data_IF_624537246790
#
_entry.id   IF_624537246790
#
_cell.length_a   1.000
_cell.length_b   1.000
_cell.length_c   1.000
_cell.angle_alpha   90.00
_cell.angle_beta   90.00
_cell.angle_gamma   90.00
#
_symmetry.space_group_name_H-M   'P 1'
#
loop_
_entity.id
_entity.type
_entity.pdbx_description
1 polymer ?
#
# COMPACT_ATOMS: atom_id res chain seq x y z
N UNK A 1 18.84 70.11 40.37
CA UNK A 1 19.91 69.28 41.33
C UNK A 1 20.17 68.00 40.72
N UNK A 2 22.14 68.16 40.97
CA UNK A 2 22.79 66.96 40.39
C UNK A 2 22.46 66.28 41.91
N UNK A 3 22.29 64.63 41.32
CA UNK A 3 22.09 63.58 42.24
C UNK A 3 23.41 62.47 41.21
N UNK A 4 24.21 62.35 42.80
CA UNK A 4 25.40 61.66 43.06
C UNK A 4 24.48 60.17 43.23
N UNK A 5 25.32 59.35 42.72
CA UNK A 5 25.08 58.09 43.46
C UNK A 5 26.73 57.28 43.17
N UNK A 6 26.52 56.11 43.84
CA UNK A 6 27.82 55.11 44.30
C UNK A 6 27.41 54.33 43.49
N UNK A 7 28.08 53.72 42.35
CA UNK A 7 27.63 52.57 41.77
C UNK A 7 27.70 51.14 42.94
N UNK A 8 29.17 51.36 43.44
CA UNK A 8 29.16 49.82 44.19
C UNK A 8 28.48 49.49 45.06
N UNK A 9 27.53 50.84 45.46
CA UNK A 9 25.96 50.18 46.55
C UNK A 9 25.28 49.77 46.08
N UNK A 10 24.86 49.70 44.77
CA UNK A 10 23.55 48.92 43.93
C UNK A 10 24.24 46.90 43.73
N UNK A 11 23.02 46.93 44.66
CA UNK A 11 22.93 45.35 45.13
C UNK A 11 22.45 44.61 44.01
N UNK A 12 23.30 43.30 42.99
CA UNK A 12 22.53 42.85 42.27
C UNK A 12 21.11 41.98 42.70
N UNK A 13 19.84 42.23 42.54
CA UNK A 13 18.63 42.01 42.96
C UNK A 13 18.90 39.74 42.77
N UNK A 14 18.73 39.49 44.15
CA UNK A 14 18.22 38.45 43.89
C UNK A 14 16.80 37.53 43.65
N UNK A 15 15.98 38.64 42.97
CA UNK A 15 14.45 38.13 42.45
C UNK A 15 15.03 37.07 41.62
N UNK A 16 14.09 35.89 41.77
CA UNK A 16 14.16 34.53 41.00
C UNK A 16 12.67 34.82 40.05
N UNK A 17 12.51 34.80 38.77
CA UNK A 17 11.19 35.48 37.98
C UNK A 17 10.85 33.88 37.50
N UNK A 18 9.30 33.82 37.95
CA UNK A 18 8.75 32.48 36.95
C UNK A 18 8.38 33.17 36.52
N UNK A 19 8.19 32.02 35.14
CA UNK A 19 7.94 32.10 33.43
C UNK A 19 6.51 31.80 33.41
N UNK A 20 5.54 32.14 32.96
CA UNK A 20 4.33 31.70 32.67
C UNK A 20 3.86 31.82 30.83
N UNK A 21 3.49 30.71 31.05
CA UNK A 21 2.93 30.53 29.47
C UNK A 21 1.44 31.46 29.61
N UNK A 22 1.48 32.52 28.29
CA UNK A 22 0.41 32.97 27.70
C UNK A 22 -0.90 32.52 27.21
N UNK A 23 -0.43 32.39 25.71
CA UNK A 23 -0.99 32.03 24.68
C UNK A 23 -0.61 31.30 23.69
N UNK A 24 -1.50 30.34 23.11
CA UNK A 24 -0.89 29.86 21.83
C UNK A 24 -1.40 30.39 20.63
N UNK A 25 -0.60 30.39 19.65
CA UNK A 25 -1.11 30.68 18.21
C UNK A 25 -0.55 29.95 17.52
N UNK A 26 -2.18 29.26 16.14
CA UNK A 26 -1.98 28.87 15.22
C UNK A 26 -1.86 29.74 13.83
N UNK A 27 -0.15 28.85 13.35
CA UNK A 27 -0.10 29.85 11.81
C UNK A 27 -1.27 29.75 10.74
N UNK A 28 -2.01 31.25 10.47
CA UNK A 28 -3.12 31.33 9.53
C UNK A 28 -4.20 31.39 10.37
N UNK A 29 -4.42 31.28 11.98
CA UNK A 29 -5.48 31.85 12.09
C UNK A 29 -5.04 33.53 12.89
N UNK A 30 -6.58 34.39 13.31
CA UNK A 30 -6.40 35.74 13.52
C UNK A 30 -6.54 35.62 15.18
N UNK A 31 -6.87 34.62 16.02
CA UNK A 31 -7.11 34.52 17.54
C UNK A 31 -5.96 33.65 17.53
N UNK A 32 -5.54 34.48 18.59
CA UNK A 32 -4.72 33.42 19.90
C UNK A 32 -4.89 32.38 21.14
N UNK A 33 -5.18 31.37 21.79
CA UNK A 33 -5.86 30.69 22.33
C UNK A 33 -5.25 30.87 23.95
N UNK A 34 -5.82 31.71 24.68
CA UNK A 34 -5.06 31.70 25.95
C UNK A 34 -4.68 29.93 26.84
N UNK A 35 -3.58 30.09 26.99
CA UNK A 35 -3.12 29.20 27.72
C UNK A 35 -2.82 29.15 29.01
N UNK A 36 -3.23 30.20 29.64
CA UNK A 36 -2.73 30.54 31.19
C UNK A 36 -3.51 29.51 31.80
N UNK A 37 -3.02 28.70 33.40
CA UNK A 37 -3.19 27.83 34.11
C UNK A 37 -3.86 26.50 33.15
N UNK A 38 -3.68 26.37 31.78
CA UNK A 38 -3.89 24.68 31.29
C UNK A 38 -2.79 23.95 31.65
N UNK A 39 -2.99 22.98 32.47
CA UNK A 39 -1.87 21.60 32.93
C UNK A 39 -1.15 21.22 31.92
N UNK A 40 -1.88 20.88 30.43
CA UNK A 40 -2.02 20.30 29.01
C UNK A 40 -2.56 21.20 28.13
N UNK A 41 -1.43 20.95 27.01
CA UNK A 41 -1.74 21.41 25.65
C UNK A 41 -2.18 20.25 24.77
N UNK A 42 -3.67 20.48 23.76
CA UNK A 42 -3.61 19.52 22.71
C UNK A 42 -3.33 20.17 21.87
N UNK A 43 -2.59 19.96 20.97
CA UNK A 43 -2.58 20.41 19.19
C UNK A 43 -3.38 19.25 18.24
N UNK A 44 -4.15 19.67 17.26
CA UNK A 44 -4.80 18.71 16.52
C UNK A 44 -3.78 18.61 15.62
N UNK A 45 -4.25 17.55 15.00
CA UNK A 45 -3.30 17.13 13.60
C UNK A 45 -3.23 17.79 12.38
N UNK A 46 -4.07 18.48 12.53
CA UNK A 46 -4.05 19.92 11.59
C UNK A 46 -3.53 21.15 11.68
N UNK A 47 -3.33 21.26 12.30
CA UNK A 47 -3.00 22.55 13.41
C UNK A 47 -1.30 22.43 13.70
N UNK A 48 -0.80 21.90 12.99
CA UNK A 48 1.16 21.51 13.70
C UNK A 48 1.58 22.85 13.40
N UNK A 49 1.60 23.92 12.91
CA UNK A 49 2.28 25.11 12.70
C UNK A 49 1.76 26.32 14.16
N UNK A 50 2.99 26.28 14.93
CA UNK A 50 2.58 27.47 16.25
C UNK A 50 3.10 28.02 16.84
N UNK A 51 2.99 29.05 17.55
CA UNK A 51 3.82 29.62 18.18
C UNK A 51 3.33 30.11 19.43
N UNK A 52 3.85 29.42 20.37
CA UNK A 52 3.79 29.78 22.48
C UNK A 52 4.46 30.58 22.57
N UNK A 53 3.60 31.80 23.70
CA UNK A 53 4.04 32.74 24.28
C UNK A 53 4.05 32.67 25.23
N UNK A 54 5.04 33.37 26.17
CA UNK A 54 5.18 32.95 27.64
C UNK A 54 5.73 34.47 27.69
N UNK A 55 5.84 34.48 29.07
CA UNK A 55 6.28 35.88 30.04
C UNK A 55 7.19 35.83 31.00
N UNK A 56 8.10 36.45 32.04
CA UNK A 56 8.83 36.56 33.03
C UNK A 56 7.97 37.55 33.89
N UNK A 57 7.80 37.08 34.99
CA UNK A 57 6.77 37.85 35.94
C UNK A 57 8.53 38.69 36.76
N UNK A 58 8.80 39.28 36.21
CA UNK A 58 9.97 40.43 36.44
C UNK A 58 9.34 41.49 35.22
N UNK A 59 8.54 42.66 36.30
CA UNK A 59 8.45 44.17 35.97
C UNK A 59 9.25 45.18 35.85
N UNK A 60 10.47 44.58 35.97
CA UNK A 60 11.57 45.84 36.38
C UNK A 60 12.11 46.59 34.76
N UNK A 61 12.52 45.62 34.10
CA UNK A 61 13.17 45.93 33.01
C UNK A 61 13.10 44.75 31.92
N UNK A 62 11.86 44.70 31.42
CA UNK A 62 11.43 43.53 30.50
C UNK A 62 12.55 43.43 29.58
N UNK A 63 13.10 44.15 28.78
CA UNK A 63 14.13 44.42 27.47
C UNK A 63 15.62 43.65 27.88
N UNK A 64 15.52 43.27 29.49
CA UNK A 64 17.10 43.11 29.51
C UNK A 64 16.83 41.60 30.00
N UNK A 65 15.42 40.57 30.17
CA UNK A 65 15.11 39.65 30.50
C UNK A 65 15.59 38.48 29.30
N UNK A 66 16.76 37.58 29.37
CA UNK A 66 17.01 36.59 28.56
C UNK A 66 16.30 35.30 28.68
N UNK A 67 15.76 34.09 27.82
CA UNK A 67 15.16 33.25 28.10
C UNK A 67 16.00 31.82 27.44
N UNK A 68 15.50 30.95 27.77
CA UNK A 68 16.69 29.86 27.36
C UNK A 68 15.30 28.61 27.36
N UNK A 69 15.22 27.92 26.34
CA UNK A 69 14.02 26.90 26.48
C UNK A 69 14.73 25.46 26.38
N UNK A 70 13.87 24.60 26.03
CA UNK A 70 14.29 22.83 26.12
C UNK A 70 12.92 22.34 25.77
N UNK A 71 13.06 21.56 24.94
CA UNK A 71 11.50 20.69 24.68
C UNK A 71 11.92 19.30 24.82
N UNK A 72 11.75 18.45 26.03
CA UNK A 72 11.91 17.23 26.42
C UNK A 72 11.09 16.32 25.11
N UNK A 73 12.06 15.03 24.53
CA UNK A 73 11.09 14.48 23.49
C UNK A 73 11.58 14.77 21.88
N UNK A 74 12.24 16.26 22.05
CA UNK A 74 12.16 16.99 20.73
C UNK A 74 13.52 17.48 20.41
N UNK A 75 14.40 18.07 21.58
CA UNK A 75 15.95 18.15 21.31
C UNK A 75 16.67 17.23 22.11
N UNK A 76 17.85 17.32 22.14
CA UNK A 76 18.37 16.37 22.66
C UNK A 76 18.70 16.39 23.93
N UNK A 77 18.78 15.74 24.95
CA UNK A 77 18.57 15.86 26.79
C UNK A 77 19.49 16.42 26.88
N UNK A 78 18.99 17.40 27.67
CA UNK A 78 19.75 18.25 28.63
C UNK A 78 20.45 18.98 27.95
N UNK A 79 20.17 19.85 26.74
CA UNK A 79 20.61 21.05 26.01
C UNK A 79 19.47 21.82 25.73
N UNK A 80 20.02 23.09 26.67
CA UNK A 80 19.12 24.22 26.67
C UNK A 80 19.36 25.08 25.06
N UNK A 81 18.42 25.92 24.73
CA UNK A 81 18.34 26.46 23.51
C UNK A 81 18.26 28.11 24.07
N UNK A 82 18.93 28.97 23.26
CA UNK A 82 18.98 30.43 23.52
C UNK A 82 18.01 30.85 23.20
N UNK A 83 16.63 31.85 23.48
CA UNK A 83 16.00 32.31 22.73
C UNK A 83 16.24 33.91 22.85
N UNK A 84 17.16 34.34 23.64
CA UNK A 84 17.52 35.76 23.24
C UNK A 84 16.22 36.26 24.47
N UNK A 85 15.75 37.59 24.14
CA UNK A 85 14.99 38.28 24.54
C UNK A 85 13.70 38.16 24.11
N UNK A 86 13.29 36.72 23.10
CA UNK A 86 12.19 36.99 22.56
C UNK A 86 11.01 36.03 23.18
N UNK A 87 10.10 36.36 23.46
CA UNK A 87 8.95 35.90 24.40
C UNK A 87 8.04 35.17 23.52
N UNK A 88 8.21 34.40 22.41
CA UNK A 88 7.53 33.53 21.78
C UNK A 88 8.96 32.10 21.37
N UNK A 89 8.17 31.15 20.98
CA UNK A 89 8.75 30.08 20.78
C UNK A 89 8.07 29.34 19.07
N UNK A 90 8.53 29.55 17.83
CA UNK A 90 7.52 28.99 16.90
C UNK A 90 7.97 27.79 16.86
N UNK A 91 6.77 26.56 16.34
CA UNK A 91 7.03 25.17 15.93
C UNK A 91 6.67 24.95 14.26
N UNK A 92 7.72 24.54 13.86
CA UNK A 92 6.94 24.33 12.18
C UNK A 92 6.95 22.88 12.05
N UNK A 93 5.78 22.59 12.01
CA UNK A 93 5.68 21.16 11.53
C UNK A 93 5.65 19.79 12.56
N UNK A 94 5.11 20.26 13.58
CA UNK A 94 5.59 19.35 14.94
C UNK A 94 5.33 18.47 15.16
N UNK A 95 6.37 16.89 14.91
CA UNK A 95 5.46 15.85 14.87
C UNK A 95 4.73 14.91 15.74
N UNK A 96 3.76 14.01 15.68
CA UNK A 96 2.90 13.24 16.73
C UNK A 96 3.71 13.13 17.91
N UNK A 97 3.15 13.65 18.49
CA UNK A 97 4.25 13.05 19.92
C UNK A 97 3.69 13.45 21.48
N UNK A 98 3.92 13.13 22.68
CA UNK A 98 4.31 13.69 23.98
C UNK A 98 5.44 14.91 24.00
N UNK A 99 5.05 15.86 24.15
CA UNK A 99 6.51 16.60 24.37
C UNK A 99 6.71 17.56 25.74
N UNK A 100 7.42 17.75 26.39
CA UNK A 100 7.46 18.86 28.19
C UNK A 100 8.52 20.23 27.33
N UNK A 101 7.74 21.10 27.10
CA UNK A 101 7.94 22.52 26.75
C UNK A 101 8.53 23.25 28.36
N UNK A 102 9.86 23.22 28.60
CA UNK A 102 10.83 23.77 29.73
C UNK A 102 11.26 25.45 29.27
N UNK A 103 10.59 26.21 30.26
CA UNK A 103 11.10 27.31 30.08
C UNK A 103 12.01 28.02 31.33
N UNK A 104 13.06 28.65 31.32
CA UNK A 104 13.50 29.58 32.72
C UNK A 104 13.97 31.11 31.80
N UNK A 105 14.09 31.93 32.63
CA UNK A 105 14.23 33.31 32.68
C UNK A 105 15.79 34.09 33.40
N UNK A 106 15.85 34.56 32.63
CA UNK A 106 17.02 35.86 33.84
C UNK A 106 16.30 36.78 34.81
N UNK A 107 16.80 36.96 35.81
CA UNK A 107 16.03 38.75 36.07
C UNK A 107 16.43 39.79 35.46
N UNK A 108 16.29 40.74 35.47
CA UNK A 108 16.57 42.29 35.07
C UNK A 108 18.22 42.43 35.32
N UNK A 109 18.69 41.95 35.81
CA UNK A 109 20.21 41.60 36.26
C UNK A 109 20.93 40.84 35.60
N UNK A 110 20.28 39.83 35.12
CA UNK A 110 20.96 38.59 34.01
C UNK A 110 21.19 38.23 35.01
N UNK A 111 20.84 37.59 36.30
CA UNK A 111 20.98 35.80 36.94
C UNK A 111 19.63 35.11 35.95
N UNK A 112 20.41 33.85 36.33
CA UNK A 112 18.97 33.13 35.91
C UNK A 112 18.34 32.64 37.17
N UNK A 113 17.07 32.15 36.69
CA UNK A 113 15.78 31.36 37.61
C UNK A 113 16.32 30.23 38.05
N UNK A 114 16.30 29.71 38.76
CA UNK A 114 16.05 28.22 39.52
C UNK A 114 14.49 27.86 38.94
N UNK A 115 13.35 28.58 39.12
CA UNK A 115 12.24 27.87 38.34
C UNK A 115 12.23 27.94 37.08
N UNK A 116 11.81 26.98 36.33
CA UNK A 116 11.66 25.98 35.13
C UNK A 116 10.34 26.23 35.35
N UNK A 117 9.55 26.39 34.29
CA UNK A 117 8.14 26.63 33.66
C UNK A 117 7.67 25.37 32.93
N UNK A 118 7.20 24.97 33.21
CA UNK A 118 7.01 23.07 32.36
C UNK A 118 5.56 23.59 31.44
N UNK A 119 5.77 22.62 30.40
CA UNK A 119 3.85 23.00 29.71
C UNK A 119 3.98 21.25 29.01
N UNK A 120 3.31 20.83 29.49
CA UNK A 120 3.16 19.42 28.64
C UNK A 120 2.34 19.71 27.26
N UNK A 121 2.83 19.02 26.06
CA UNK A 121 2.06 19.42 24.73
C UNK A 121 2.04 17.79 24.63
N UNK A 122 1.08 17.76 23.67
CA UNK A 122 0.17 16.45 23.36
C UNK A 122 0.19 16.75 21.68
N UNK A 123 0.65 16.14 20.70
CA UNK A 123 0.51 16.15 19.55
C UNK A 123 -0.47 15.19 19.15
N UNK A 124 -1.37 15.21 18.33
CA UNK A 124 -2.22 13.92 18.04
C UNK A 124 -1.86 14.12 16.34
N UNK A 125 -1.83 12.20 16.01
CA UNK A 125 -1.57 11.72 14.95
C UNK A 125 -2.61 11.72 13.87
N UNK A 126 -2.01 12.09 12.77
CA UNK A 126 -2.83 12.26 11.70
C UNK A 126 -3.29 11.17 11.38
N UNK A 127 -4.54 10.59 10.82
CA UNK A 127 -5.23 9.18 10.32
C UNK A 127 -4.10 8.33 9.98
N UNK A 128 -3.12 8.78 9.04
CA UNK A 128 -1.95 7.79 7.98
C UNK A 128 -0.91 8.17 8.96
N UNK A 129 -0.54 8.16 10.07
CA UNK A 129 0.36 8.12 11.33
C UNK A 129 -0.39 7.18 12.22
N UNK A 130 -1.49 7.20 12.31
CA UNK A 130 -2.29 6.45 13.47
C UNK A 130 -2.20 4.56 12.92
N UNK A 131 -1.83 3.56 13.95
CA UNK A 131 -2.37 1.95 13.37
C UNK A 131 -3.07 1.61 12.74
N UNK A 132 -4.40 2.46 12.84
CA UNK A 132 -5.70 1.98 11.98
C UNK A 132 -5.13 2.40 10.53
N UNK A 133 -5.01 4.10 10.24
CA UNK A 133 -4.24 4.34 9.02
C UNK A 133 -3.07 2.92 8.37
N UNK A 134 -2.32 2.91 9.09
CA UNK A 134 -1.59 2.14 8.48
C UNK A 134 -1.72 0.55 8.59
N UNK A 135 -3.21 -0.17 9.16
CA UNK A 135 -3.62 -1.23 9.13
C UNK A 135 -4.48 -1.05 7.91
N UNK A 136 -5.08 -0.36 7.28
CA UNK A 136 -5.79 -0.15 6.40
C UNK A 136 -4.74 -0.25 5.06
N UNK A 137 -3.88 0.42 5.33
CA UNK A 137 -2.94 0.63 3.94
C UNK A 137 -2.73 -0.73 3.67
N UNK A 138 -1.70 -1.37 4.26
CA UNK A 138 -1.45 -2.80 4.38
C UNK A 138 -2.78 -3.70 4.10
N UNK A 139 -3.75 -3.27 4.47
CA UNK A 139 -4.68 -4.53 4.02
C UNK A 139 -5.42 -4.30 2.31
N UNK A 140 -5.17 -2.80 1.90
CA UNK A 140 -5.31 -2.37 0.83
C UNK A 140 -4.30 -2.94 -0.47
N UNK A 141 -3.14 -3.05 0.49
CA UNK A 141 -1.92 -3.55 -0.32
C UNK A 141 -2.08 -4.90 -0.52
N UNK A 142 -2.27 -6.10 0.16
CA UNK A 142 -2.84 -7.26 0.57
C UNK A 142 -4.12 -7.35 -0.50
N UNK A 143 -4.86 -7.02 -0.45
CA UNK A 143 -6.45 -7.28 -1.63
C UNK A 143 -5.40 -6.92 -2.80
N UNK A 144 -5.00 -5.89 -3.31
CA UNK A 144 -4.17 -5.66 -4.68
C UNK A 144 -3.29 -6.72 -4.82
N UNK A 145 -2.57 -7.01 -4.29
CA UNK A 145 -1.30 -8.39 -4.74
C UNK A 145 -2.28 -9.37 -4.72
N UNK A 146 -3.43 -10.00 -3.94
CA UNK A 146 -4.41 -10.79 -3.83
C UNK A 146 -5.12 -10.71 -5.14
N UNK A 147 -5.52 -9.64 -5.50
CA UNK A 147 -6.50 -9.79 -7.47
C UNK A 147 -5.38 -9.68 -8.35
N UNK A 148 -4.10 -9.40 -8.34
CA UNK A 148 -3.02 -9.87 -8.99
C UNK A 148 -3.07 -10.75 -9.35
N UNK A 149 -2.49 -11.49 -8.14
CA UNK A 149 -2.57 -13.49 -8.14
C UNK A 149 -3.75 -14.00 -8.87
N UNK A 150 -4.46 -13.83 -8.35
CA UNK A 150 -5.76 -14.10 -8.89
C UNK A 150 -6.02 -14.38 -9.97
N UNK A 151 -6.08 -12.79 -10.33
CA UNK A 151 -6.01 -13.17 -12.44
C UNK A 151 -5.29 -13.78 -12.91
N UNK A 152 -3.49 -13.85 -12.84
CA UNK A 152 -3.00 -14.20 -13.06
C UNK A 152 -2.76 -15.85 -13.11
N UNK A 153 -3.26 -16.30 -12.19
CA UNK A 153 -3.49 -17.64 -11.97
C UNK A 153 -4.36 -18.27 -12.78
N UNK A 154 -5.62 -17.29 -12.97
CA UNK A 154 -7.07 -17.67 -14.10
C UNK A 154 -5.91 -17.40 -15.38
N UNK A 155 -5.13 -16.78 -15.67
CA UNK A 155 -4.82 -16.70 -16.71
C UNK A 155 -3.98 -18.15 -17.08
N UNK A 156 -3.08 -18.38 -16.62
CA UNK A 156 -2.60 -19.78 -16.63
C UNK A 156 -3.40 -20.74 -16.93
N UNK A 157 -4.29 -20.96 -16.09
CA UNK A 157 -5.29 -22.31 -16.48
C UNK A 157 -6.06 -22.20 -17.36
N UNK A 158 -6.27 -21.17 -18.10
CA UNK A 158 -7.29 -20.95 -19.42
C UNK A 158 -6.02 -21.50 -20.68
N UNK A 159 -4.88 -20.75 -20.72
CA UNK A 159 -3.96 -20.75 -21.72
C UNK A 159 -3.84 -22.77 -21.61
N UNK A 160 -3.39 -23.25 -20.73
CA UNK A 160 -3.30 -24.47 -20.65
C UNK A 160 -4.25 -25.47 -20.87
N UNK A 161 -5.79 -24.99 -20.88
CA UNK A 161 -6.55 -25.56 -21.37
C UNK A 161 -6.78 -25.63 -22.26
N UNK A 162 -6.37 -24.51 -23.27
CA UNK A 162 -6.53 -24.07 -24.96
C UNK A 162 -4.96 -24.92 -25.38
N UNK A 163 -4.02 -24.70 -25.23
CA UNK A 163 -3.21 -25.95 -25.25
C UNK A 163 -3.79 -27.05 -25.79
N UNK A 164 -4.00 -28.01 -24.42
CA UNK A 164 -4.39 -29.03 -24.70
C UNK A 164 -5.78 -29.66 -25.50
N UNK A 165 -6.29 -28.28 -25.45
CA UNK A 165 -7.38 -28.88 -26.61
C UNK A 165 -7.02 -28.50 -28.28
N UNK A 166 -5.94 -27.38 -27.93
CA UNK A 166 -5.47 -27.66 -29.73
C UNK A 166 -4.56 -28.52 -30.00
N UNK A 167 -3.44 -29.18 -29.28
CA UNK A 167 -2.72 -30.45 -29.62
C UNK A 167 -3.72 -32.01 -29.64
N UNK A 168 -4.64 -31.64 -28.86
CA UNK A 168 -5.50 -32.63 -29.09
C UNK A 168 -6.19 -32.99 -30.25
N UNK A 169 -7.18 -31.95 -30.80
CA UNK A 169 -7.29 -31.67 -32.20
C UNK A 169 -6.60 -31.59 -33.42
N UNK A 170 -5.00 -31.19 -33.05
CA UNK A 170 -4.17 -31.73 -34.02
C UNK A 170 -3.66 -33.35 -34.48
N UNK A 171 -3.67 -33.83 -32.78
CA UNK A 171 -3.57 -35.62 -33.18
C UNK A 171 -4.66 -36.09 -33.95
N UNK A 172 -5.62 -35.75 -33.19
CA UNK A 172 -6.91 -36.45 -34.03
C UNK A 172 -7.13 -36.14 -35.44
N UNK A 173 -6.72 -35.31 -36.21
CA UNK A 173 -6.73 -34.90 -37.34
C UNK A 173 -6.00 -35.76 -37.87
N UNK A 174 -4.38 -35.56 -37.75
CA UNK A 174 -2.68 -36.04 -38.28
C UNK A 174 -3.32 -37.67 -37.87
N UNK A 175 -3.87 -38.12 -36.94
CA UNK A 175 -4.14 -39.67 -36.60
C UNK A 175 -5.73 -40.08 -37.53
N UNK A 176 -6.72 -39.36 -37.84
CA UNK A 176 -7.48 -39.83 -39.01
C UNK A 176 -7.08 -39.60 -40.47
N UNK A 177 -6.44 -38.62 -41.11
CA UNK A 177 -5.72 -38.65 -42.18
C UNK A 177 -4.49 -39.74 -42.78
N UNK A 178 -3.54 -40.05 -41.63
CA UNK A 178 -2.88 -41.00 -41.50
C UNK A 178 -3.21 -42.14 -41.72
N UNK A 179 -4.56 -42.86 -40.81
CA UNK A 179 -5.18 -44.03 -41.14
C UNK A 179 -5.80 -44.12 -42.12
N UNK A 180 -6.78 -43.58 -42.68
CA UNK A 180 -7.84 -42.89 -43.91
C UNK A 180 -7.00 -43.56 -45.22
N UNK A 181 -5.44 -43.36 -45.17
CA UNK A 181 -4.86 -43.71 -46.30
C UNK A 181 -4.42 -45.56 -47.02
N UNK A 182 -3.86 -45.87 -45.17
CA UNK A 182 -4.21 -47.74 -45.81
C UNK A 182 -5.31 -48.06 -45.41
N UNK A 183 -5.96 -47.42 -44.67
CA UNK A 183 -7.32 -48.21 -45.43
C UNK A 183 -8.59 -48.29 -46.49
N UNK A 184 -7.98 -47.01 -47.12
CA UNK A 184 -8.37 -47.30 -48.54
C UNK A 184 -7.55 -47.89 -49.50
N UNK A 185 -6.26 -48.08 -48.96
CA UNK A 185 -4.95 -49.03 -50.07
C UNK A 185 -5.50 -50.11 -49.46
N UNK A 186 -6.15 -50.80 -48.52
CA UNK A 186 -6.71 -51.82 -48.22
C UNK A 186 -8.21 -52.47 -48.83
N UNK A 187 -8.73 -51.43 -48.58
CA UNK A 187 -10.45 -51.53 -49.17
C UNK A 187 -10.14 -51.97 -50.63
N UNK A 188 -9.91 -50.69 -51.43
CA UNK A 188 -10.08 -50.42 -52.66
C UNK A 188 -9.55 -52.07 -53.62
N UNK A 189 -8.46 -52.06 -53.28
CA UNK A 189 -7.92 -53.85 -53.57
C UNK A 189 -8.45 -55.09 -53.63
N UNK A 190 -9.25 -54.83 -52.41
CA UNK A 190 -10.12 -56.21 -51.90
C UNK A 190 -11.25 -56.00 -52.48
N UNK A 191 -11.90 -55.34 -52.84
CA UNK A 191 -13.12 -55.00 -53.25
C UNK A 191 -12.82 -55.42 -54.96
N UNK A 192 -11.61 -54.73 -55.86
CA UNK A 192 -11.11 -55.48 -56.95
C UNK A 192 -11.01 -56.42 -57.26
N UNK A 193 -10.91 -57.46 -56.23
CA UNK A 193 -10.27 -58.84 -56.63
C UNK A 193 -11.89 -59.30 -56.11
N UNK A 194 -12.67 -58.88 -55.17
CA UNK A 194 -13.81 -59.54 -54.88
C UNK A 194 -15.25 -59.65 -56.50
N UNK A 195 -14.54 -58.60 -57.06
CA UNK A 195 -15.65 -58.23 -58.16
C UNK A 195 -15.03 -58.92 -59.47
N UNK A 196 -13.49 -58.93 -59.82
CA UNK A 196 -13.07 -59.56 -61.13
C UNK A 196 -12.64 -60.86 -61.02
N UNK A 197 -12.12 -61.80 -59.83
CA UNK A 197 -11.95 -62.85 -59.77
C UNK A 197 -13.24 -64.27 -59.32
N UNK A 198 -13.42 -64.76 -60.78
CA UNK A 198 -14.42 -65.68 -60.34
C UNK A 198 -13.85 -67.20 -59.78
N UNK A 199 -12.98 -67.40 -59.76
CA UNK A 199 -12.58 -68.66 -58.64
C UNK A 199 -12.40 -68.39 -57.45
N UNK A 200 -12.66 -67.41 -56.96
CA UNK A 200 -12.70 -67.52 -55.24
C UNK A 200 -14.44 -68.29 -54.55
N UNK A 201 -13.65 -69.18 -53.48
CA UNK A 201 -14.37 -69.84 -52.90
C UNK A 201 -15.88 -69.09 -52.30
N UNK A 202 -16.81 -69.39 -51.82
CA UNK A 202 -18.19 -68.94 -51.18
C UNK A 202 -17.64 -68.26 -49.86
N UNK A 203 -16.68 -69.17 -49.40
CA UNK A 203 -15.92 -68.70 -47.72
C UNK A 203 -14.75 -67.33 -48.17
N UNK A 204 -14.17 -67.35 -49.37
CA UNK A 204 -13.74 -66.50 -49.40
C UNK A 204 -13.70 -65.03 -49.60
N UNK A 205 -15.25 -65.09 -50.84
CA UNK A 205 -16.61 -63.99 -51.00
C UNK A 205 -16.59 -63.52 -49.02
N UNK A 206 -16.99 -64.52 -48.30
CA UNK A 206 -17.20 -63.69 -47.14
C UNK A 206 -16.01 -63.32 -46.49
N UNK A 207 -14.62 -63.61 -46.29
CA UNK A 207 -14.40 -63.15 -45.55
C UNK A 207 -13.33 -61.42 -46.15
N UNK A 208 -13.66 -61.94 -47.19
CA UNK A 208 -13.19 -60.33 -48.09
C UNK A 208 -14.37 -59.64 -47.78
N UNK A 209 -15.53 -59.61 -47.73
CA UNK A 209 -16.68 -59.10 -47.69
C UNK A 209 -16.25 -58.39 -46.14
N UNK A 210 -15.89 -59.19 -44.90
CA UNK A 210 -15.55 -58.53 -43.35
C UNK A 210 -14.54 -57.66 -43.87
N UNK A 211 -13.55 -57.57 -44.38
CA UNK A 211 -12.69 -56.91 -44.54
C UNK A 211 -13.43 -55.85 -44.93
N UNK A 212 -13.60 -55.37 -45.99
CA UNK A 212 -14.41 -53.81 -46.64
C UNK A 212 -15.23 -53.74 -45.95
N UNK A 213 -15.90 -54.27 -44.64
CA UNK A 213 -17.52 -53.53 -43.65
C UNK A 213 -16.48 -53.38 -43.12
N UNK A 214 -15.23 -53.71 -42.38
CA UNK A 214 -14.37 -53.21 -41.28
C UNK A 214 -13.76 -52.30 -41.45
N UNK A 215 -13.11 -52.24 -42.77
CA UNK A 215 -11.97 -50.77 -43.32
C UNK A 215 -13.14 -49.90 -43.52
N UNK A 216 -14.67 -50.01 -43.93
CA UNK A 216 -15.74 -49.08 -44.23
C UNK A 216 -15.68 -48.53 -42.39
N UNK A 217 -16.03 -49.31 -41.37
CA UNK A 217 -16.29 -49.12 -39.85
C UNK A 217 -15.47 -48.26 -39.25
N UNK A 218 -14.16 -48.61 -39.87
CA UNK A 218 -13.02 -47.85 -39.29
C UNK A 218 -12.77 -46.50 -39.95
N UNK A 219 -12.90 -46.43 -40.94
CA UNK A 219 -13.22 -44.40 -41.67
C UNK A 219 -14.24 -44.16 -40.78
N UNK A 220 -15.98 -44.90 -40.86
CA UNK A 220 -16.57 -43.89 -40.31
C UNK A 220 -16.31 -43.31 -39.13
N UNK A 221 -15.75 -44.15 -38.24
CA UNK A 221 -15.21 -43.66 -36.60
C UNK A 221 -14.43 -42.96 -36.75
N UNK A 222 -13.54 -42.56 -38.17
CA UNK A 222 -12.25 -41.35 -38.05
C UNK A 222 -13.21 -40.26 -38.07
N UNK A 223 -13.96 -40.53 -38.80
CA UNK A 223 -14.88 -38.84 -39.27
C UNK A 223 -15.84 -38.73 -38.32
N UNK A 224 -16.03 -39.35 -37.58
CA UNK A 224 -17.10 -38.96 -35.98
C UNK A 224 -15.66 -38.49 -35.34
N UNK A 225 -14.91 -39.08 -34.49
CA UNK A 225 -13.44 -38.56 -33.99
C UNK A 225 -12.86 -37.30 -34.57
N UNK A 226 -13.30 -37.15 -35.76
CA UNK A 226 -12.69 -35.61 -36.50
C UNK A 226 -13.66 -34.45 -36.28
N UNK A 227 -14.82 -35.05 -36.66
CA UNK A 227 -16.45 -33.98 -36.40
C UNK A 227 -16.44 -33.51 -35.38
N UNK A 228 -15.82 -34.19 -33.81
CA UNK A 228 -16.17 -34.18 -33.04
C UNK A 228 -15.05 -33.56 -32.17
N UNK A 229 -13.50 -33.30 -32.41
CA UNK A 229 -12.61 -32.50 -32.16
C UNK A 229 -12.71 -31.15 -32.80
N UNK A 230 -13.27 -30.75 -33.84
CA UNK A 230 -13.72 -30.00 -34.45
C UNK A 230 -14.90 -28.64 -34.14
N UNK A 231 -16.10 -30.07 -33.30
CA UNK A 231 -16.92 -29.11 -33.20
C UNK A 231 -16.51 -29.03 -31.27
N UNK A 232 -16.10 -29.82 -31.05
CA UNK A 232 -15.39 -29.09 -29.62
C UNK A 232 -14.53 -27.60 -29.80
N UNK A 233 -13.56 -27.54 -30.45
CA UNK A 233 -13.06 -26.15 -31.00
C UNK A 233 -14.05 -25.43 -30.82
N UNK A 234 -14.81 -25.19 -32.09
CA UNK A 234 -16.36 -24.92 -31.70
C UNK A 234 -16.55 -23.91 -30.69
N UNK A 235 -17.42 -24.70 -29.49
CA UNK A 235 -17.69 -24.40 -28.31
C UNK A 235 -16.40 -23.71 -27.51
N UNK A 236 -15.02 -23.93 -27.35
CA UNK A 236 -14.24 -23.25 -26.58
C UNK A 236 -13.67 -21.83 -27.48
N UNK A 237 -13.75 -21.54 -28.59
CA UNK A 237 -13.56 -20.28 -29.67
C UNK A 237 -14.72 -19.83 -29.37
N UNK A 238 -15.99 -19.99 -29.26
CA UNK A 238 -17.03 -19.30 -29.20
C UNK A 238 -17.34 -18.83 -27.80
N UNK A 239 -17.08 -19.30 -26.98
CA UNK A 239 -17.15 -18.58 -25.62
C UNK A 239 -18.57 -19.48 -24.80
N UNK A 240 -19.33 -20.17 -26.24
CA UNK A 240 -20.88 -21.06 -25.81
C UNK A 240 -20.44 -22.35 -25.01
N UNK A 241 -21.54 -22.22 -24.40
CA UNK A 241 -21.57 -23.71 -23.28
C UNK A 241 -22.70 -24.55 -23.88
N UNK A 242 -22.19 -25.89 -23.85
CA UNK A 242 -23.42 -26.93 -24.52
C UNK A 242 -24.70 -26.65 -24.16
N UNK A 243 -25.01 -26.02 -23.42
CA UNK A 243 -26.55 -25.65 -23.19
C UNK A 243 -27.11 -24.80 -23.80
N UNK A 244 -26.62 -23.88 -24.42
CA UNK A 244 -26.78 -22.57 -25.27
C UNK A 244 -27.34 -22.79 -26.44
#
# INVERSE_FOLDING_TARGET
GLITFNPATLKKSNYQPKVIFSSLHYSGEKESEPILHKDKVVIPANKRNLTINFASLDYQRKYQTKYLYRIDGYTAPGVWISNGSSHSIGFNRISHGDYVLKVRATNSHGVWSKYVAELPIEVRPTFWESIWGKLLMLLLLFGIVGAIFYTYNQRQRENVTHEMSVMKNEFYNDAANRLRTPLTLIGAPVKTVLDTEPGITRKGKELLRMVIDNANEMLVMLDKAQRYGNKADFYTNSGLTEED
#
